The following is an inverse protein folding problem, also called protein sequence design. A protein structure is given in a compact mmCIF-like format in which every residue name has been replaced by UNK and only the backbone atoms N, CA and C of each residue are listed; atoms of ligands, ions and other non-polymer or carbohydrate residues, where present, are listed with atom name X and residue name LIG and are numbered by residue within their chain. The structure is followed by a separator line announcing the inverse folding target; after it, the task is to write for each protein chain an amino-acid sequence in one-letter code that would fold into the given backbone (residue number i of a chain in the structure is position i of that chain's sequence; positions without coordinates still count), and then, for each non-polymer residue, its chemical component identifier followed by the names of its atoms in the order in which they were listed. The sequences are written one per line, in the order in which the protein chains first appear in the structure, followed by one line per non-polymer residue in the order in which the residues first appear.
data_IF_502162525357
#
_entry.id   IF_502162525357
#
_cell.length_a   1.000
_cell.length_b   1.000
_cell.length_c   1.000
_cell.angle_alpha   90.00
_cell.angle_beta   90.00
_cell.angle_gamma   90.00
#
_symmetry.space_group_name_H-M   'P 1'
#
loop_
_entity.id
_entity.type
_entity.pdbx_description
1 polymer ?
#
# COMPACT_ATOMS: atom_id res chain seq x y z
N UNK A 1 -13.87 -36.41 5.46
CA UNK A 1 -13.88 -37.81 6.73
C UNK A 1 -13.13 -36.75 7.70
N UNK A 2 -14.03 -35.66 8.62
CA UNK A 2 -13.49 -34.80 9.74
C UNK A 2 -12.43 -35.66 10.68
N UNK A 3 -11.49 -35.51 10.82
CA UNK A 3 -10.25 -36.20 11.44
C UNK A 3 -10.46 -34.76 12.75
N UNK A 4 -10.90 -35.24 13.81
CA UNK A 4 -11.22 -34.30 15.07
C UNK A 4 -10.04 -34.65 16.09
N UNK A 5 -9.31 -33.47 16.48
CA UNK A 5 -8.53 -33.49 17.76
C UNK A 5 -8.90 -34.04 18.89
N UNK A 6 -8.99 -35.47 19.14
CA UNK A 6 -9.56 -36.47 20.52
C UNK A 6 -8.32 -36.30 21.27
N UNK A 7 -7.35 -35.78 21.28
CA UNK A 7 -6.14 -36.26 22.16
C UNK A 7 -5.21 -34.79 22.23
N UNK A 8 -5.81 -33.94 22.28
CA UNK A 8 -5.41 -32.46 22.40
C UNK A 8 -3.71 -32.54 22.49
N UNK A 9 -3.15 -32.96 20.98
CA UNK A 9 -1.72 -33.39 21.12
C UNK A 9 -1.48 -31.96 20.35
N UNK A 10 -1.94 -31.12 19.71
CA UNK A 10 -1.49 -30.00 18.98
C UNK A 10 -2.87 -28.64 19.30
N UNK A 11 -1.77 -27.79 19.58
CA UNK A 11 -2.66 -26.37 20.32
C UNK A 11 -2.24 -25.29 19.13
N UNK A 12 -1.35 -25.46 17.81
CA UNK A 12 -1.40 -24.23 17.23
C UNK A 12 -3.27 -24.48 16.38
N UNK A 13 -3.25 -22.93 16.59
CA UNK A 13 -4.66 -23.37 15.83
C UNK A 13 -4.31 -21.99 14.32
N UNK A 14 -4.88 -22.41 13.29
CA UNK A 14 -4.55 -21.67 12.24
C UNK A 14 -6.17 -21.12 11.65
N UNK A 15 -6.50 -20.35 10.98
CA UNK A 15 -7.66 -19.92 9.66
C UNK A 15 -7.11 -19.46 8.57
N UNK A 16 -8.11 -19.21 7.66
CA UNK A 16 -8.04 -19.15 6.17
C UNK A 16 -8.45 -17.07 6.02
N UNK A 17 -8.06 -16.69 5.49
CA UNK A 17 -8.87 -15.42 5.26
C UNK A 17 -9.60 -14.66 4.08
N UNK A 18 -9.65 -13.34 4.02
CA UNK A 18 -10.26 -13.15 2.94
C UNK A 18 -9.48 -12.78 1.44
N UNK A 19 -8.06 -12.99 1.90
CA UNK A 19 -7.35 -12.90 1.05
C UNK A 19 -6.32 -13.98 0.66
N UNK A 20 -7.29 -15.33 0.75
CA UNK A 20 -7.10 -16.54 0.97
C UNK A 20 -5.15 -16.77 1.30
N UNK A 21 -5.22 -16.14 2.44
CA UNK A 21 -3.92 -16.60 2.98
C UNK A 21 -4.57 -17.74 4.58
N UNK A 22 -2.92 -18.59 4.78
CA UNK A 22 -3.35 -19.05 6.28
C UNK A 22 -2.84 -17.59 6.95
N UNK A 23 -3.40 -17.76 8.56
CA UNK A 23 -3.28 -16.84 9.62
C UNK A 23 -3.67 -17.85 10.60
N UNK A 24 -2.28 -17.60 11.35
CA UNK A 24 -2.77 -17.58 12.94
C UNK A 24 -3.40 -16.86 14.06
N UNK A 25 -4.12 -18.34 14.30
CA UNK A 25 -5.39 -17.43 15.01
C UNK A 25 -4.84 -17.26 16.18
N UNK A 26 -5.06 -15.66 16.89
CA UNK A 26 -5.00 -15.27 18.32
C UNK A 26 -5.86 -15.52 19.41
N UNK A 27 -6.22 -16.30 20.35
CA UNK A 27 -6.87 -16.34 21.50
C UNK A 27 -7.23 -15.50 22.32
N UNK A 28 -7.35 -13.81 22.78
CA UNK A 28 -7.33 -13.43 23.28
C UNK A 28 -8.22 -13.52 24.78
N UNK A 29 -8.47 -13.95 25.52
CA UNK A 29 -9.10 -14.32 26.51
C UNK A 29 -10.61 -15.07 26.72
N UNK A 30 -10.42 -16.00 25.27
CA UNK A 30 -10.99 -17.03 24.89
C UNK A 30 -10.40 -18.77 25.44
N UNK A 31 -10.69 -19.56 26.10
CA UNK A 31 -9.98 -20.69 26.03
C UNK A 31 -10.53 -21.42 24.63
N UNK A 32 -10.20 -22.18 23.90
CA UNK A 32 -10.62 -22.82 22.46
C UNK A 32 -10.73 -23.81 22.82
N UNK A 33 -12.24 -24.76 22.59
CA UNK A 33 -12.53 -26.16 22.71
C UNK A 33 -11.86 -27.17 21.31
N UNK A 34 -10.72 -27.54 21.97
CA UNK A 34 -9.50 -28.32 21.26
C UNK A 34 -10.27 -29.49 20.37
N UNK A 35 -11.28 -30.02 21.05
CA UNK A 35 -11.69 -31.14 20.58
C UNK A 35 -12.74 -31.23 19.28
N UNK A 36 -13.47 -29.50 19.58
CA UNK A 36 -14.36 -29.62 18.44
C UNK A 36 -13.81 -29.05 17.21
N UNK A 37 -11.92 -29.02 17.24
CA UNK A 37 -11.08 -28.63 15.66
C UNK A 37 -11.15 -29.62 15.03
N UNK A 38 -10.42 -29.83 13.80
CA UNK A 38 -10.09 -30.17 12.87
C UNK A 38 -8.85 -30.08 12.71
N UNK A 39 -7.66 -31.13 12.51
CA UNK A 39 -6.42 -31.48 12.00
C UNK A 39 -6.71 -31.16 10.67
N UNK A 40 -5.58 -30.36 10.22
CA UNK A 40 -4.90 -29.72 9.26
C UNK A 40 -3.36 -30.64 9.06
N UNK A 41 -3.08 -31.14 7.92
CA UNK A 41 -1.61 -31.48 7.61
C UNK A 41 -1.04 -30.86 6.44
N UNK A 42 0.42 -30.59 6.21
CA UNK A 42 0.61 -30.08 5.01
C UNK A 42 -0.43 -30.74 3.50
N UNK A 43 -0.35 -30.48 2.29
CA UNK A 43 -0.91 -30.52 1.06
C UNK A 43 -2.67 -30.09 1.58
N UNK A 44 -3.23 -29.97 3.06
CA UNK A 44 -4.69 -29.95 2.92
C UNK A 44 -5.08 -28.49 2.31
N UNK A 45 -6.24 -28.38 2.16
CA UNK A 45 -6.57 -27.28 2.02
C UNK A 45 -8.08 -26.78 3.07
N UNK A 46 -8.30 -25.75 3.42
CA UNK A 46 -8.61 -24.85 4.34
C UNK A 46 -9.93 -24.24 3.68
N UNK A 47 -11.05 -24.20 4.01
CA UNK A 47 -12.15 -23.33 3.31
C UNK A 47 -13.13 -22.61 4.31
N UNK A 48 -13.04 -21.75 4.30
CA UNK A 48 -14.19 -20.80 5.21
C UNK A 48 -15.38 -21.18 4.30
N UNK A 49 -16.55 -21.67 4.45
CA UNK A 49 -17.72 -21.29 3.27
C UNK A 49 -18.68 -20.73 4.28
N UNK A 50 -18.72 -19.89 5.43
CA UNK A 50 -19.74 -19.37 6.25
C UNK A 50 -19.53 -17.75 5.32
N UNK A 51 -20.39 -17.06 5.34
CA UNK A 51 -20.38 -15.61 5.20
C UNK A 51 -19.66 -15.16 3.48
N UNK A 52 -19.54 -16.39 2.80
CA UNK A 52 -19.20 -16.53 1.23
C UNK A 52 -19.96 -15.18 0.59
N UNK A 53 -21.46 -15.00 0.67
CA UNK A 53 -22.12 -13.56 0.44
C UNK A 53 -21.63 -12.63 0.88
N UNK A 54 -21.29 -12.27 2.06
CA UNK A 54 -21.24 -10.73 2.41
C UNK A 54 -19.53 -10.58 2.45
N UNK A 55 -18.69 -11.72 1.96
CA UNK A 55 -17.27 -11.23 1.86
C UNK A 55 -17.12 -11.09 0.75
N UNK A 56 -18.02 -11.37 -0.12
CA UNK A 56 -18.15 -11.82 -1.92
C UNK A 56 -16.77 -12.64 -2.57
N UNK A 57 -16.01 -13.07 -1.53
CA UNK A 57 -15.12 -14.76 -1.70
C UNK A 57 -15.17 -15.43 -0.93
N UNK A 58 -14.19 -16.93 -1.50
CA UNK A 58 -14.61 -17.88 -0.63
C UNK A 58 -12.78 -17.92 -0.22
N UNK A 59 -12.73 -17.97 0.90
CA UNK A 59 -11.42 -18.08 1.68
C UNK A 59 -10.87 -19.29 1.84
N UNK A 60 -10.10 -19.86 0.87
CA UNK A 60 -9.67 -21.23 0.74
C UNK A 60 -8.02 -21.28 0.33
N UNK A 61 -7.41 -22.28 1.18
CA UNK A 61 -6.08 -21.77 1.00
C UNK A 61 -5.34 -23.16 1.00
N UNK A 62 -4.24 -23.27 0.67
CA UNK A 62 -3.17 -24.59 0.52
C UNK A 62 -1.99 -24.36 1.64
N UNK A 63 -2.55 -25.30 3.06
CA UNK A 63 -1.58 -25.49 4.28
C UNK A 63 -0.29 -26.59 3.55
N UNK A 64 0.91 -25.67 3.42
CA UNK A 64 2.14 -25.90 2.83
C UNK A 64 3.36 -26.25 4.27
N UNK A 65 2.84 -25.92 5.71
CA UNK A 65 3.29 -25.90 6.95
C UNK A 65 3.86 -27.46 7.65
N UNK A 66 5.11 -27.50 8.10
CA UNK A 66 5.65 -28.58 8.29
C UNK A 66 5.26 -29.45 9.84
N UNK A 67 4.58 -28.64 10.20
CA UNK A 67 4.06 -29.48 11.66
C UNK A 67 2.29 -29.25 11.39
N UNK A 68 1.37 -30.45 12.14
CA UNK A 68 -0.03 -30.74 12.21
C UNK A 68 -0.37 -29.52 12.95
N UNK A 69 -1.46 -28.90 12.57
CA UNK A 69 -1.87 -27.70 13.02
C UNK A 69 -3.59 -27.98 13.13
N UNK A 70 -4.45 -27.30 13.60
CA UNK A 70 -6.01 -27.06 13.73
C UNK A 70 -6.62 -25.93 13.06
N UNK A 71 -8.02 -25.76 12.78
CA UNK A 71 -8.18 -25.41 12.46
C UNK A 71 -10.16 -25.60 12.76
N UNK A 72 -10.68 -24.37 12.64
CA UNK A 72 -12.49 -24.46 13.28
C UNK A 72 -12.46 -26.12 12.53
N UNK A 73 -13.83 -25.72 13.30
CA UNK A 73 -14.58 -26.86 13.28
C UNK A 73 -15.75 -27.45 12.15
N UNK A 74 -16.23 -25.98 11.61
CA UNK A 74 -17.05 -25.41 10.54
C UNK A 74 -16.34 -25.51 9.60
N UNK A 75 -15.17 -25.35 9.26
CA UNK A 75 -14.29 -25.17 8.04
C UNK A 75 -14.29 -26.66 7.16
N UNK A 76 -14.39 -26.66 5.82
CA UNK A 76 -13.77 -27.54 5.04
C UNK A 76 -12.46 -27.58 5.17
N UNK A 77 -12.10 -29.02 5.81
CA UNK A 77 -10.72 -29.50 4.60
C UNK A 77 -10.66 -30.48 3.94
N UNK A 78 -9.62 -30.63 3.07
CA UNK A 78 -9.90 -31.64 2.09
C UNK A 78 -8.63 -31.65 1.04
N UNK A 79 -8.53 -32.55 0.84
CA UNK A 79 -7.07 -32.65 -0.16
C UNK A 79 -6.76 -33.12 -1.22
N UNK A 80 -5.77 -33.20 -2.55
CA UNK A 80 -6.25 -33.74 -3.55
C UNK A 80 -6.00 -35.44 -3.01
N UNK A 81 -6.82 -36.13 -3.93
CA UNK A 81 -6.55 -37.57 -3.76
C UNK A 81 -6.16 -37.88 -5.32
N UNK A 82 -6.59 -37.55 -6.26
CA UNK A 82 -6.67 -37.74 -7.85
C UNK A 82 -5.08 -37.51 -8.24
N UNK A 83 -4.27 -38.47 -8.79
CA UNK A 83 -2.68 -38.18 -9.13
C UNK A 83 -2.97 -37.15 -10.56
N UNK A 84 -3.91 -37.46 -10.92
CA UNK A 84 -3.56 -36.45 -12.44
C UNK A 84 -4.07 -34.97 -12.46
N UNK A 85 -4.29 -34.48 -10.87
CA UNK A 85 -4.12 -33.40 -10.32
C UNK A 85 -3.38 -32.82 -9.25
N UNK A 86 -2.59 -32.21 -9.79
CA UNK A 86 -1.23 -31.14 -9.12
C UNK A 86 -1.97 -29.97 -7.90
N UNK A 87 -1.96 -30.56 -6.60
CA UNK A 87 -2.39 -29.97 -6.01
C UNK A 87 -1.91 -28.12 -5.53
N UNK A 88 -1.06 -27.73 -6.39
CA UNK A 88 -0.25 -26.60 -6.64
C UNK A 88 -1.31 -25.58 -7.65
N UNK A 89 -1.48 -25.89 -8.58
CA UNK A 89 -1.73 -25.89 -9.84
C UNK A 89 -3.83 -25.74 -9.43
N UNK A 90 -4.54 -26.53 -9.00
CA UNK A 90 -5.13 -26.23 -8.01
C UNK A 90 -5.68 -25.20 -6.85
N UNK A 91 -4.51 -24.84 -6.35
CA UNK A 91 -4.46 -23.84 -5.32
C UNK A 91 -4.31 -22.77 -6.24
N UNK A 92 -3.38 -22.34 -7.40
CA UNK A 92 -3.79 -21.39 -8.44
C UNK A 92 -4.88 -20.84 -9.01
N UNK A 93 -5.49 -22.32 -9.43
CA UNK A 93 -7.35 -21.89 -9.74
C UNK A 93 -8.12 -21.33 -8.74
N UNK A 94 -8.02 -21.79 -7.16
CA UNK A 94 -8.77 -21.30 -6.01
C UNK A 94 -8.37 -19.99 -6.10
N UNK A 95 -7.49 -19.17 -6.72
CA UNK A 95 -6.82 -17.16 -6.62
C UNK A 95 -7.55 -16.98 -7.58
N UNK A 96 -7.88 -17.46 -8.39
CA UNK A 96 -8.77 -17.03 -9.74
C UNK A 96 -9.96 -16.43 -9.44
N UNK A 97 -10.02 -14.80 -9.68
CA UNK A 97 -11.43 -14.16 -9.42
C UNK A 97 -12.99 -14.83 -10.41
N UNK A 98 -12.73 -15.87 -11.09
CA UNK A 98 -14.13 -16.30 -11.82
C UNK A 98 -14.39 -17.41 -10.88
N UNK A 99 -13.72 -17.90 -9.65
CA UNK A 99 -14.02 -18.86 -9.45
C UNK A 99 -14.55 -18.89 -7.76
N UNK A 100 -14.23 -16.99 -7.79
CA UNK A 100 -15.17 -16.48 -6.54
C UNK A 100 -16.28 -15.92 -7.24
N UNK A 101 -16.78 -15.51 -8.36
CA UNK A 101 -17.79 -15.07 -8.63
C UNK A 101 -18.74 -15.73 -8.78
N UNK A 102 -18.23 -17.55 -9.61
CA UNK A 102 -19.30 -18.76 -9.40
C UNK A 102 -19.91 -19.26 -8.27
N UNK A 103 -18.57 -19.11 -6.91
CA UNK A 103 -19.11 -19.74 -5.83
C UNK A 103 -20.16 -18.71 -4.57
N UNK A 104 -20.22 -17.12 -5.54
CA UNK A 104 -20.54 -16.02 -4.95
C UNK A 104 -22.51 -16.55 -5.28
N UNK A 105 -22.28 -17.11 -6.84
CA UNK A 105 -23.73 -17.51 -7.48
C UNK A 105 -24.20 -18.47 -6.55
N UNK A 106 -23.30 -19.65 -6.44
CA UNK A 106 -23.77 -20.80 -5.29
C UNK A 106 -24.03 -20.31 -3.71
N UNK A 107 -23.47 -19.31 -3.19
CA UNK A 107 -23.95 -19.06 -2.08
C UNK A 107 -25.11 -18.56 -1.84
N UNK A 108 -25.77 -17.63 -2.77
CA UNK A 108 -26.59 -16.73 -2.75
C UNK A 108 -27.73 -17.93 -1.92
N UNK A 109 -28.43 -19.25 -2.23
CA UNK A 109 -29.23 -19.96 -1.94
C UNK A 109 -30.17 -20.21 -0.86
N UNK A 110 -28.94 -19.46 -0.32
CA UNK A 110 -29.20 -19.81 1.56
C UNK A 110 -29.13 -18.35 2.06
N UNK A 111 -30.15 -18.65 3.54
CA UNK A 111 -30.65 -17.06 4.18
C UNK A 111 -29.57 -16.67 4.92
N UNK A 112 -28.00 -17.41 5.52
CA UNK A 112 -27.02 -17.00 5.52
C UNK A 112 -25.49 -16.46 4.79
N UNK A 113 -26.13 -16.69 3.18
CA UNK A 113 -24.94 -16.28 2.39
C UNK A 113 -23.99 -17.99 2.50
N UNK A 114 -23.92 -18.82 2.75
CA UNK A 114 -23.06 -19.63 3.05
C UNK A 114 -22.89 -20.45 1.51
N UNK A 115 -21.69 -21.03 1.23
CA UNK A 115 -21.45 -22.02 0.52
C UNK A 115 -21.63 -23.27 0.99
N UNK A 116 -22.37 -24.14 0.55
CA UNK A 116 -22.57 -25.41 1.46
C UNK A 116 -21.35 -26.28 0.69
N UNK A 117 -21.29 -27.66 1.20
CA UNK A 117 -19.99 -27.93 0.60
C UNK A 117 -20.71 -28.92 -0.79
N UNK A 118 -21.97 -29.18 -0.67
CA UNK A 118 -22.75 -30.13 -1.76
C UNK A 118 -22.54 -29.16 -3.04
N UNK A 119 -22.36 -27.92 -2.77
CA UNK A 119 -22.56 -26.98 -3.96
C UNK A 119 -21.25 -26.40 -4.70
N UNK A 120 -20.16 -26.52 -3.38
CA UNK A 120 -18.97 -26.36 -3.51
C UNK A 120 -18.09 -27.88 -4.59
N UNK A 121 -18.82 -28.77 -4.28
CA UNK A 121 -18.35 -29.92 -4.89
C UNK A 121 -18.96 -29.82 -6.80
N UNK A 122 -20.15 -28.58 -7.12
CA UNK A 122 -20.72 -28.73 -8.02
C UNK A 122 -20.04 -27.72 -9.01
N UNK A 123 -18.67 -26.99 -8.88
CA UNK A 123 -17.73 -26.44 -9.37
C UNK A 123 -17.28 -26.90 -10.60
N UNK A 124 -17.25 -26.91 -11.45
CA UNK A 124 -16.94 -27.23 -12.70
C UNK A 124 -15.23 -26.58 -12.85
N UNK A 125 -14.32 -27.17 -13.04
CA UNK A 125 -13.16 -26.73 -13.25
C UNK A 125 -12.21 -27.41 -14.61
N UNK A 126 -11.51 -26.58 -15.67
CA UNK A 126 -10.44 -27.27 -15.75
C UNK A 126 -9.43 -28.07 -15.45
N UNK A 127 -9.12 -28.73 -16.06
CA UNK A 127 -7.99 -29.69 -15.70
C UNK A 127 -7.33 -30.47 -17.18
N UNK A 128 -5.65 -29.50 -17.40
CA UNK A 128 -5.24 -29.85 -18.09
C UNK A 128 -4.30 -31.10 -17.82
N UNK A 129 -3.35 -31.89 -19.04
CA UNK A 129 -2.40 -32.81 -18.32
C UNK A 129 -1.79 -32.35 -17.41
N UNK A 130 -0.94 -32.83 -16.31
CA UNK A 130 0.33 -32.94 -15.38
C UNK A 130 1.19 -31.63 -15.85
N UNK A 131 1.92 -32.15 -16.91
CA UNK A 131 2.81 -31.56 -17.77
C UNK A 131 2.55 -30.12 -17.60
N UNK A 132 1.50 -29.73 -17.94
CA UNK A 132 1.02 -28.68 -18.37
C UNK A 132 1.04 -27.58 -17.42
N UNK A 133 0.03 -28.64 -15.68
CA UNK A 133 -0.38 -27.77 -14.73
C UNK A 133 1.10 -27.73 -13.69
N UNK A 134 2.52 -28.29 -13.95
CA UNK A 134 3.60 -28.03 -13.64
C UNK A 134 4.25 -27.02 -14.30
N UNK A 135 4.15 -26.95 -15.37
CA UNK A 135 4.54 -25.71 -16.43
C UNK A 135 3.79 -24.37 -15.75
N UNK A 136 2.51 -24.48 -15.90
CA UNK A 136 1.91 -23.09 -15.12
C UNK A 136 2.35 -22.89 -13.71
N UNK A 137 2.48 -23.92 -12.64
CA UNK A 137 3.00 -23.75 -11.44
C UNK A 137 4.72 -23.17 -11.25
N UNK A 138 5.34 -23.80 -12.34
CA UNK A 138 6.81 -23.22 -12.01
C UNK A 138 7.03 -21.56 -12.64
N UNK A 139 6.21 -21.60 -13.59
CA UNK A 139 5.92 -20.13 -14.14
C UNK A 139 5.71 -19.41 -13.17
N UNK A 140 4.28 -19.10 -12.67
CA UNK A 140 3.82 -18.59 -11.32
C UNK A 140 4.59 -18.79 -10.21
N UNK A 141 5.08 -19.68 -9.83
CA UNK A 141 6.18 -19.43 -8.32
C UNK A 141 7.44 -19.11 -8.82
N UNK A 142 7.92 -19.38 -10.14
CA UNK A 142 9.76 -18.43 -10.37
C UNK A 142 9.01 -16.49 -10.10
N UNK A 143 7.58 -16.22 -11.19
CA UNK A 143 7.45 -14.84 -10.77
C UNK A 143 7.40 -14.48 -9.08
N UNK A 144 6.41 -15.43 -8.64
CA UNK A 144 6.45 -15.18 -7.28
C UNK A 144 7.76 -14.57 -6.24
N UNK A 145 8.62 -15.66 -6.50
CA UNK A 145 9.99 -15.55 -5.85
C UNK A 145 10.69 -14.46 -6.38
N UNK A 146 10.67 -14.13 -7.43
CA UNK A 146 11.51 -13.07 -8.18
C UNK A 146 11.07 -11.48 -7.50
N UNK A 147 9.55 -11.84 -7.58
CA UNK A 147 8.74 -10.51 -6.61
C UNK A 147 9.30 -10.48 -4.86
N UNK A 148 8.99 -11.14 -4.33
CA UNK A 148 9.89 -11.30 -3.02
C UNK A 148 11.28 -11.06 -2.95
N UNK A 149 12.45 -11.75 -3.54
CA UNK A 149 13.59 -11.32 -4.03
C UNK A 149 13.88 -9.40 -4.30
N UNK A 150 13.24 -9.33 -5.02
CA UNK A 150 13.10 -7.28 -5.24
C UNK A 150 12.47 -6.90 -4.18
N UNK A 151 11.37 -7.13 -3.33
CA UNK A 151 11.08 -6.36 -2.48
C UNK A 151 12.30 -6.57 -1.09
N UNK A 152 12.48 -7.53 -0.82
CA UNK A 152 13.75 -8.02 -0.13
C UNK A 152 15.64 -6.58 -0.39
N UNK A 153 15.96 -6.42 -1.38
CA UNK A 153 16.72 -5.60 -2.45
C UNK A 153 16.66 -4.59 -2.36
N UNK A 154 15.29 -3.85 -2.41
CA UNK A 154 14.63 -2.30 -2.07
C UNK A 154 14.70 -2.31 -0.25
N UNK A 155 14.33 -3.16 0.02
CA UNK A 155 14.61 -2.73 1.80
C UNK A 155 15.95 -2.57 2.17
N UNK A 156 16.48 -3.52 1.43
CA UNK A 156 18.34 -3.36 1.78
C UNK A 156 18.54 -2.09 1.59
N UNK A 157 18.19 -1.61 -0.01
CA UNK A 157 18.90 -0.72 -0.49
C UNK A 157 18.28 0.56 0.63
N UNK A 158 16.99 0.42 0.97
CA UNK A 158 16.65 1.59 1.85
C UNK A 158 17.14 1.81 3.17
N UNK A 159 18.16 0.53 4.17
CA UNK A 159 18.91 0.50 5.53
C UNK A 159 19.75 1.03 4.82
N UNK A 160 20.49 0.57 3.89
CA UNK A 160 22.02 1.41 3.08
C UNK A 160 21.89 2.56 2.70
N UNK A 161 20.70 3.25 2.25
CA UNK A 161 20.73 4.70 2.54
C UNK A 161 20.64 5.61 3.59
N UNK A 162 19.95 5.04 4.53
CA UNK A 162 20.10 5.32 6.54
C UNK A 162 21.51 5.54 6.34
N UNK A 163 22.07 4.09 6.33
CA UNK A 163 23.45 4.00 7.09
C UNK A 163 24.65 5.09 6.75
N UNK A 164 24.55 5.11 5.22
CA UNK A 164 25.40 5.96 4.51
C UNK A 164 25.00 7.79 5.17
N UNK A 165 23.76 7.67 5.05
CA UNK A 165 23.28 9.32 5.66
C UNK A 165 23.90 9.67 7.01
N UNK A 166 23.87 8.84 7.62
CA UNK A 166 24.28 8.77 9.32
C UNK A 166 26.56 9.27 8.86
N UNK A 167 26.86 7.97 8.26
CA UNK A 167 28.42 8.51 8.19
C UNK A 167 28.27 9.83 7.36
N UNK A 168 27.39 10.16 6.11
CA UNK A 168 28.14 11.08 5.86
C UNK A 168 27.65 12.78 6.65
N UNK A 169 26.20 12.99 7.88
CA UNK A 169 26.26 14.20 8.41
C UNK A 169 26.15 13.48 9.54
N UNK A 170 26.28 12.61 10.49
CA UNK A 170 26.49 12.42 11.73
C UNK A 170 27.85 12.91 12.66
N UNK A 171 29.16 13.36 11.95
CA UNK A 171 30.52 14.16 12.38
C UNK A 171 30.45 15.40 11.55
N UNK A 172 30.49 16.31 11.62
CA UNK A 172 30.43 17.50 10.47
C UNK A 172 31.25 18.17 10.93
N UNK A 173 32.56 18.26 12.13
CA UNK A 173 33.09 18.90 12.91
C UNK A 173 34.63 19.74 12.05
N UNK A 174 34.50 19.41 10.58
CA UNK A 174 35.14 19.72 10.20
C UNK A 174 34.59 21.20 8.88
N UNK A 175 33.19 20.90 8.99
CA UNK A 175 32.73 21.81 8.13
C UNK A 175 32.37 23.26 8.53
N UNK A 176 32.59 24.24 7.97
CA UNK A 176 31.46 25.33 8.57
C UNK A 176 30.33 25.50 8.15
N UNK A 177 30.13 26.19 9.85
CA UNK A 177 28.39 26.45 9.63
C UNK A 177 28.13 27.59 9.56
N UNK A 178 26.90 27.82 8.77
CA UNK A 178 26.02 29.35 8.10
C UNK A 178 24.96 28.77 8.94
N UNK A 179 24.19 30.31 8.49
CA UNK A 179 22.67 30.24 8.84
C UNK A 179 21.69 30.34 7.92
N UNK A 180 20.78 29.26 7.94
CA UNK A 180 19.93 29.37 6.42
C UNK A 180 20.02 30.85 5.42
N UNK A 181 19.54 31.87 6.50
CA UNK A 181 19.55 33.41 5.80
C UNK A 181 20.51 33.74 5.29
N UNK A 182 21.76 33.42 5.65
CA UNK A 182 23.04 33.63 5.07
C UNK A 182 23.13 33.11 3.39
N UNK A 183 22.62 31.45 3.43
CA UNK A 183 22.93 31.02 2.40
C UNK A 183 21.61 30.94 1.41
N UNK A 184 20.58 31.52 1.65
CA UNK A 184 18.89 31.06 0.88
C UNK A 184 18.09 32.22 1.34
N UNK A 185 17.47 32.80 -0.03
CA UNK A 185 16.36 33.87 -0.16
C UNK A 185 14.93 32.75 0.46
N UNK A 186 14.53 33.45 1.98
CA UNK A 186 13.49 32.71 2.21
C UNK A 186 12.10 33.50 1.55
N UNK A 187 11.38 33.06 0.77
CA UNK A 187 10.31 33.10 -0.10
C UNK A 187 9.13 32.75 0.85
N UNK A 188 8.08 33.16 1.31
CA UNK A 188 7.02 33.07 1.91
C UNK A 188 5.61 33.32 0.77
N UNK A 189 5.06 32.13 0.92
CA UNK A 189 3.90 31.88 0.27
C UNK A 189 2.91 32.87 0.57
N UNK A 190 1.60 33.26 -0.39
CA UNK A 190 0.81 34.10 -0.28
C UNK A 190 -0.78 33.80 -0.23
N UNK A 191 -1.77 34.57 0.08
CA UNK A 191 -3.17 33.87 0.19
C UNK A 191 -3.80 34.96 -0.22
N UNK A 192 -4.33 35.16 -1.18
CA UNK A 192 -5.22 35.93 -1.79
C UNK A 192 -6.97 36.01 -1.00
N UNK A 193 -7.59 37.26 -1.23
CA UNK A 193 -8.70 37.23 0.09
C UNK A 193 -9.45 36.54 -0.62
N UNK A 194 -10.81 35.29 -0.07
CA UNK A 194 -11.04 34.62 -0.58
C UNK A 194 -12.99 34.66 -0.10
N UNK A 195 -13.20 35.46 0.79
CA UNK A 195 -14.33 35.43 1.47
C UNK A 195 -15.86 35.65 0.99
N UNK A 196 -15.86 35.97 -0.24
CA UNK A 196 -16.72 36.32 -0.72
C UNK A 196 -16.86 35.85 -2.18
N UNK A 197 -17.60 35.41 -3.32
CA UNK A 197 -17.79 35.03 -4.13
C UNK A 197 -16.79 35.85 -5.45
N UNK A 198 -17.16 37.13 -5.53
CA UNK A 198 -16.49 38.29 -6.30
C UNK A 198 -14.80 38.38 -6.04
N UNK A 199 -14.29 38.17 -4.66
CA UNK A 199 -12.81 38.17 -4.91
C UNK A 199 -12.38 36.69 -5.12
N UNK A 200 -13.41 35.58 -4.78
CA UNK A 200 -12.95 34.37 -5.64
C UNK A 200 -12.36 34.50 -6.86
N UNK A 201 -13.57 34.99 -8.10
CA UNK A 201 -13.82 35.10 -9.30
C UNK A 201 -12.65 36.02 -9.50
N UNK A 202 -12.63 36.92 -8.93
CA UNK A 202 -11.14 37.97 -9.35
C UNK A 202 -9.99 37.83 -9.30
N UNK A 203 -9.85 36.86 -8.26
CA UNK A 203 -8.40 36.71 -8.35
C UNK A 203 -8.32 35.01 -8.30
N UNK A 204 -9.22 34.08 -7.65
CA UNK A 204 -8.60 32.79 -8.63
C UNK A 204 -9.29 32.09 -10.07
N UNK A 205 -8.58 31.38 -10.78
CA UNK A 205 -8.83 30.42 -11.54
C UNK A 205 -8.76 29.29 -11.96
N UNK A 206 -9.47 28.23 -12.66
CA UNK A 206 -9.03 27.12 -13.16
C UNK A 206 -8.31 26.73 -14.12
N UNK A 207 -7.82 27.48 -14.47
CA UNK A 207 -7.01 27.39 -15.92
C UNK A 207 -6.79 28.95 -16.73
N UNK A 208 -5.61 28.32 -16.87
CA UNK A 208 -5.21 30.28 -17.79
C UNK A 208 -4.52 31.26 -17.06
N UNK A 209 -4.33 30.93 -15.86
CA UNK A 209 -3.79 31.64 -14.49
C UNK A 209 -2.42 31.22 -14.39
N UNK A 210 -1.62 31.50 -13.09
CA UNK A 210 -0.40 31.18 -12.58
C UNK A 210 -1.02 30.10 -11.72
N UNK A 211 -0.27 28.99 -11.89
CA UNK A 211 -0.42 27.59 -10.79
C UNK A 211 -0.37 28.20 -8.98
N UNK A 212 -0.69 27.75 -8.44
CA UNK A 212 -0.90 28.30 -6.97
C UNK A 212 -1.43 27.27 -6.22
N UNK A 213 -0.41 26.86 -5.17
CA UNK A 213 -0.27 25.84 -4.74
C UNK A 213 -0.70 25.55 -3.04
N UNK A 214 -1.26 24.31 -2.80
CA UNK A 214 -1.59 24.74 -1.52
C UNK A 214 -1.48 22.99 -0.68
N UNK A 215 -1.37 22.84 0.15
CA UNK A 215 -0.99 21.72 1.18
C UNK A 215 -2.04 20.41 0.25
N UNK A 216 -3.44 20.64 0.12
CA UNK A 216 -4.21 19.44 -0.52
C UNK A 216 -3.58 18.71 -1.99
N UNK A 217 -2.95 19.67 -2.45
CA UNK A 217 -2.47 19.48 -3.73
C UNK A 217 -0.81 18.55 -3.71
N UNK A 218 -0.96 18.53 -2.49
CA UNK A 218 0.35 17.39 -2.29
C UNK A 218 -0.02 16.18 -2.24
N UNK A 219 0.75 15.31 -2.88
CA UNK A 219 0.98 14.11 -2.68
C UNK A 219 1.92 13.05 -2.17
N UNK A 220 2.18 12.08 -2.36
CA UNK A 220 3.13 11.04 -1.41
C UNK A 220 4.52 11.25 -2.15
N UNK A 221 4.41 11.61 -3.25
CA UNK A 221 6.11 12.06 -3.93
C UNK A 221 6.12 13.49 -3.74
N UNK A 222 7.91 13.65 -3.99
CA UNK A 222 8.63 14.85 -3.72
C UNK A 222 8.61 15.76 -4.75
N UNK A 223 7.56 15.17 -5.86
CA UNK A 223 8.12 16.26 -7.03
C UNK A 223 6.96 16.60 -7.37
N UNK A 224 6.40 18.40 -7.35
CA UNK A 224 5.19 18.56 -7.50
C UNK A 224 5.20 19.43 -8.88
N UNK A 225 4.18 18.54 -9.85
CA UNK A 225 3.92 18.80 -10.86
C UNK A 225 2.51 19.48 -11.37
N UNK A 226 1.76 19.89 -10.48
CA UNK A 226 0.03 20.05 -10.51
C UNK A 226 -0.67 21.21 -9.15
N UNK A 227 -1.56 21.91 -9.53
CA UNK A 227 -2.22 22.90 -8.57
C UNK A 227 -3.60 22.40 -8.94
N UNK A 228 -4.08 22.65 -8.12
CA UNK A 228 -5.75 22.56 -8.35
C UNK A 228 -6.49 23.49 -8.46
N UNK A 229 -6.07 24.86 -8.01
CA UNK A 229 -6.05 26.23 -8.67
C UNK A 229 -4.85 27.03 -9.07
N UNK A 230 -5.48 28.05 -9.42
CA UNK A 230 -4.25 29.06 -10.10
C UNK A 230 -4.91 30.50 -10.10
N UNK A 231 -3.77 31.65 -9.70
CA UNK A 231 -3.95 33.03 -9.45
C UNK A 231 -4.31 33.55 -10.79
N UNK A 232 -5.40 34.31 -11.23
CA UNK A 232 -5.11 35.62 -11.97
C UNK A 232 -3.82 36.58 -11.85
N UNK A 233 -4.14 37.61 -12.80
CA UNK A 233 -2.89 38.14 -12.86
C UNK A 233 -3.22 39.64 -11.81
N UNK A 234 -4.91 39.59 -11.24
CA UNK A 234 -5.13 40.16 -9.79
C UNK A 234 -5.27 39.64 -9.04
N UNK A 235 -4.89 38.25 -8.67
CA UNK A 235 -5.07 37.08 -8.18
C UNK A 235 -3.01 37.30 -7.73
N UNK A 236 -2.24 37.36 -8.55
CA UNK A 236 -0.87 37.53 -8.06
C UNK A 236 -0.36 39.10 -7.52
N UNK A 237 -1.29 39.64 -8.20
CA UNK A 237 -0.35 41.49 -7.46
C UNK A 237 -0.68 41.43 -5.92
N UNK A 238 -1.62 40.41 -5.31
CA UNK A 238 -1.44 40.07 -3.89
C UNK A 238 -0.43 40.16 -3.37
N UNK A 239 0.01 41.61 -2.37
CA UNK A 239 0.88 40.61 -1.66
C UNK A 239 1.47 39.39 -1.02
N UNK A 240 2.58 39.03 -0.99
CA UNK A 240 3.13 37.47 -0.61
C UNK A 240 3.06 36.37 -1.94
N UNK A 241 2.26 36.87 -2.65
CA UNK A 241 1.98 36.33 -4.07
C UNK A 241 3.47 36.15 -4.73
N UNK A 242 4.18 35.00 -4.80
CA UNK A 242 5.56 35.16 -5.42
C UNK A 242 5.85 34.16 -6.26
N UNK A 243 6.38 34.31 -7.63
CA UNK A 243 6.98 32.92 -8.01
C UNK A 243 7.86 32.57 -7.80
N UNK A 244 8.01 31.53 -7.76
CA UNK A 244 8.88 30.14 -7.82
C UNK A 244 9.24 29.31 -8.60
N UNK A 245 10.46 28.77 -8.30
CA UNK A 245 11.12 28.23 -10.10
C UNK A 245 11.74 26.55 -9.79
N UNK A 246 11.52 25.80 -10.89
CA UNK A 246 12.62 24.30 -10.09
C UNK A 246 13.71 24.22 -9.70
N UNK A 247 14.44 25.56 -9.67
CA UNK A 247 15.33 25.67 -8.87
C UNK A 247 15.58 25.59 -7.40
N UNK A 248 14.51 25.94 -6.89
CA UNK A 248 14.01 25.92 -5.28
C UNK A 248 13.11 25.25 -4.74
N UNK A 249 13.84 24.86 -3.34
CA UNK A 249 12.90 23.88 -2.20
C UNK A 249 12.07 24.34 -1.56
N UNK A 250 11.09 23.53 -1.54
CA UNK A 250 9.58 24.14 -0.77
C UNK A 250 9.18 23.03 0.04
N UNK A 251 8.84 23.91 1.11
CA UNK A 251 8.69 23.06 2.48
C UNK A 251 7.00 23.13 3.21
N UNK A 252 6.42 22.71 3.73
CA UNK A 252 5.30 22.86 4.61
C UNK A 252 6.10 23.35 5.86
N UNK A 253 5.62 24.42 6.33
CA UNK A 253 5.69 25.33 7.40
C UNK A 253 4.37 24.77 8.29
N UNK A 254 3.14 24.80 7.81
CA UNK A 254 1.82 24.91 8.82
C UNK A 254 1.16 23.74 8.18
N UNK A 255 0.97 22.30 8.85
CA UNK A 255 0.02 21.63 8.45
C UNK A 255 -0.10 20.89 9.79
N UNK A 256 -0.94 19.57 9.39
CA UNK A 256 -0.95 18.59 10.96
C UNK A 256 0.63 18.44 11.08
N UNK A 257 0.57 17.73 11.98
CA UNK A 257 2.30 16.70 12.55
C UNK A 257 2.69 15.99 12.07
N UNK A 258 2.07 15.47 10.75
CA UNK A 258 2.63 14.72 9.54
C UNK A 258 3.48 15.06 8.54
N UNK A 259 2.75 16.44 7.89
CA UNK A 259 3.34 17.09 6.96
C UNK A 259 4.37 18.06 7.09
N UNK A 260 4.21 18.96 8.27
CA UNK A 260 5.09 20.31 8.58
C UNK A 260 6.55 19.66 8.46
N UNK A 261 7.34 20.38 8.01
CA UNK A 261 8.56 20.04 7.50
C UNK A 261 8.72 19.12 6.46
N UNK A 262 8.07 18.45 5.93
CA UNK A 262 8.35 17.83 4.16
C UNK A 262 9.19 18.55 3.05
N UNK A 263 9.82 18.40 2.69
CA UNK A 263 10.39 18.98 1.35
C UNK A 263 10.28 18.85 -0.06
N UNK A 264 10.27 19.25 -0.79
CA UNK A 264 9.57 19.10 -2.38
C UNK A 264 10.02 19.58 -3.11
N UNK A 265 10.16 19.44 -4.35
CA UNK A 265 10.85 20.20 -5.17
C UNK A 265 9.67 20.84 -6.41
N UNK A 266 9.70 21.36 -7.28
CA UNK A 266 8.32 21.81 -7.91
C UNK A 266 8.98 21.79 -9.50
N UNK A 267 8.34 21.48 -10.55
CA UNK A 267 8.58 20.39 -11.89
C UNK A 267 8.42 22.40 -12.82
N UNK A 268 7.77 22.88 -12.43
CA UNK A 268 7.45 23.82 -13.46
C UNK A 268 6.87 25.34 -12.22
N UNK A 269 7.17 26.65 -12.75
CA UNK A 269 7.04 27.69 -12.20
C UNK A 269 5.76 28.11 -11.38
N UNK A 270 5.45 27.82 -10.50
CA UNK A 270 4.43 28.14 -9.80
C UNK A 270 4.48 29.10 -8.34
N UNK A 271 3.41 29.26 -8.03
CA UNK A 271 3.44 30.34 -6.21
C UNK A 271 2.76 29.37 -5.41
N UNK A 272 2.84 29.76 -4.12
CA UNK A 272 2.40 28.90 -3.22
C UNK A 272 1.88 29.45 -2.11
N UNK A 273 1.03 28.96 -1.11
CA UNK A 273 0.32 29.37 -0.29
C UNK A 273 0.88 29.40 1.26
N UNK A 274 0.19 30.30 2.31
CA UNK A 274 1.13 30.71 3.26
C UNK A 274 1.50 29.38 4.25
N UNK A 275 1.15 28.31 3.85
CA UNK A 275 1.42 27.18 4.27
C UNK A 275 2.50 26.68 4.07
N UNK A 276 3.21 27.20 2.93
CA UNK A 276 4.32 26.74 2.47
C UNK A 276 5.45 27.78 2.76
N UNK A 277 6.88 27.75 3.18
CA UNK A 277 8.24 28.57 2.75
C UNK A 277 8.83 27.95 1.32
N UNK A 278 10.00 28.84 1.11
CA UNK A 278 10.67 28.40 -0.43
C UNK A 278 11.66 29.00 -0.01
N UNK A 279 13.16 28.05 0.10
CA UNK A 279 14.70 28.03 -0.05
C UNK A 279 14.18 28.97 -1.55
N UNK A 280 15.09 29.62 -1.53
CA UNK A 280 15.76 30.31 -2.91
C UNK A 280 16.81 30.05 -3.21
N UNK A 281 17.67 30.00 -4.21
CA UNK A 281 19.32 29.93 -4.67
C UNK A 281 19.15 31.43 -5.47
N UNK A 282 17.99 32.08 -5.89
CA UNK A 282 18.31 33.87 -6.83
C UNK A 282 18.84 34.78 -6.15
N UNK A 283 19.76 34.83 -6.82
CA UNK A 283 21.06 35.64 -5.65
C UNK A 283 20.59 37.38 -5.70
N UNK A 284 19.24 37.56 -6.10
CA UNK A 284 18.97 39.05 -6.24
C UNK A 284 18.74 40.38 -4.75
N UNK A 285 18.31 39.51 -3.65
CA UNK A 285 18.51 40.04 -2.45
C UNK A 285 19.25 39.07 -1.77
N UNK A 286 20.38 39.57 -1.18
CA UNK A 286 21.38 39.21 -0.07
C UNK A 286 21.18 37.92 0.66
N UNK A 287 22.03 36.69 -0.29
CA UNK A 287 22.04 35.55 0.70
C UNK A 287 22.40 34.68 -0.78
N UNK A 288 23.51 34.03 -0.51
CA UNK A 288 24.07 33.14 -1.16
C UNK A 288 25.46 33.05 -1.17
N UNK A 289 25.69 31.97 -1.90
CA UNK A 289 27.09 30.62 -1.79
C UNK A 289 27.84 31.29 -3.58
N UNK A 290 28.84 31.67 -3.48
CA UNK A 290 29.89 31.57 -4.59
C UNK A 290 30.14 29.94 -4.47
N UNK A 291 29.15 29.45 -5.89
CA UNK A 291 29.73 28.24 -5.74
C UNK A 291 31.03 28.44 -6.62
N UNK A 292 32.08 28.29 -6.21
CA UNK A 292 33.30 27.97 -7.35
C UNK A 292 33.38 26.77 -7.05
N UNK A 293 33.11 26.56 -8.56
CA UNK A 293 32.95 25.14 -9.10
C UNK A 293 34.47 24.62 -9.32
N UNK A 294 35.04 24.14 -8.52
CA UNK A 294 36.19 23.07 -9.02
C UNK A 294 36.51 22.52 -10.23
#
# INVERSE_FOLDING_TARGET
MRTKNKESIVTTIIGVDIKKQIKQVSLTGKTPNYELMQWVESGNFIMNGIHVDRDRKVPIALYEGSKKVLTSGTYFVFRVKNISLNKNYLNLLFQQEFLDKYSLWLAGKGIRGELAWKDFLKISISIPPLEVQEEIVNKYQTVTKYIEIKKRINELLERKMKAYFHILFDDLKDYETKNFGELFTIIRGGQPPKFNKYLKELYFCKEGGIPWLKVEDISEYKFVNHTSEQLTQEGFKKEGCKLITPKDLIFIRSAGRERAGNVYIISHNLTINESFWTLSNNLLVGGGINIDCL
#
